data_IF_873338301647
#
_entry.id   IF_873338301647
#
_cell.length_a   1.000
_cell.length_b   1.000
_cell.length_c   1.000
_cell.angle_alpha   90.00
_cell.angle_beta   90.00
_cell.angle_gamma   90.00
#
_symmetry.space_group_name_H-M   'P 1'
#
loop_
_entity.id
_entity.type
_entity.pdbx_description
1 polymer ?
#
# COMPACT_ATOMS: atom_id res chain seq x y z
N UNK A 1 -46.14 4.58 -9.54
CA UNK A 1 -45.00 4.09 -8.69
C UNK A 1 -44.16 5.05 -9.11
N UNK A 2 -43.06 5.64 -8.33
CA UNK A 2 -41.79 6.45 -9.19
C UNK A 2 -41.18 5.80 -9.23
N UNK A 3 -40.87 4.86 -10.73
CA UNK A 3 -40.03 4.01 -11.02
C UNK A 3 -38.26 4.54 -11.23
N UNK A 4 -38.47 5.63 -11.43
CA UNK A 4 -36.91 6.65 -11.41
C UNK A 4 -36.56 6.88 -9.76
N UNK A 5 -37.37 6.79 -8.94
CA UNK A 5 -36.76 6.76 -7.49
C UNK A 5 -36.41 5.35 -7.02
N UNK A 6 -37.55 4.60 -7.37
CA UNK A 6 -36.80 3.43 -6.90
C UNK A 6 -35.67 2.20 -7.80
N UNK A 7 -35.27 2.44 -8.38
CA UNK A 7 -34.06 1.71 -8.80
C UNK A 7 -32.67 2.67 -8.37
N UNK A 8 -33.11 4.04 -8.06
CA UNK A 8 -31.51 4.74 -7.64
C UNK A 8 -31.24 4.43 -6.02
N UNK A 9 -32.91 4.00 -5.45
CA UNK A 9 -33.09 3.48 -3.81
C UNK A 9 -32.40 2.20 -4.26
N UNK A 10 -32.47 1.20 -5.38
CA UNK A 10 -32.16 -0.14 -5.07
C UNK A 10 -30.91 -0.39 -5.23
N UNK A 11 -29.97 0.66 -6.08
CA UNK A 11 -28.86 0.74 -6.35
C UNK A 11 -27.94 1.47 -5.33
N UNK A 12 -28.83 2.31 -4.68
CA UNK A 12 -27.19 2.54 -3.30
C UNK A 12 -27.59 1.54 -2.35
N UNK A 13 -28.76 0.68 -2.12
CA UNK A 13 -28.98 -0.60 -1.30
C UNK A 13 -27.46 -1.46 -1.69
N UNK A 14 -27.49 -1.99 -3.00
CA UNK A 14 -26.61 -2.87 -3.68
C UNK A 14 -25.26 -2.66 -3.38
N UNK A 15 -25.09 -1.41 -3.54
CA UNK A 15 -23.40 -0.78 -4.21
C UNK A 15 -22.87 -0.40 -2.33
N UNK A 16 -23.78 -0.18 -1.59
CA UNK A 16 -23.39 -0.25 -0.19
C UNK A 16 -23.38 -1.58 0.29
N UNK A 17 -23.91 -2.69 -0.19
CA UNK A 17 -23.84 -4.36 -0.09
C UNK A 17 -22.45 -4.62 -0.47
N UNK A 18 -22.78 -4.40 -1.70
CA UNK A 18 -21.10 -4.25 -2.49
C UNK A 18 -19.98 -4.20 -1.90
N UNK A 19 -19.68 -2.81 -1.29
CA UNK A 19 -18.63 -2.10 -1.23
C UNK A 19 -18.23 -3.10 0.14
N UNK A 20 -19.23 -3.27 1.54
CA UNK A 20 -19.29 -4.27 2.67
C UNK A 20 -18.27 -5.77 2.57
N UNK A 21 -18.99 -5.63 1.32
CA UNK A 21 -18.66 -7.45 1.06
C UNK A 21 -17.19 -7.45 0.43
N UNK A 22 -16.55 -6.60 -0.41
CA UNK A 22 -15.12 -6.42 -0.94
C UNK A 22 -14.71 -6.10 0.11
N UNK A 23 -14.93 -5.12 0.89
CA UNK A 23 -14.19 -4.84 2.06
C UNK A 23 -13.88 -6.21 3.21
N UNK A 24 -14.90 -6.85 3.15
CA UNK A 24 -14.69 -7.97 4.29
C UNK A 24 -13.75 -8.95 3.35
N UNK A 25 -14.09 -9.10 2.09
CA UNK A 25 -12.87 -10.55 1.35
C UNK A 25 -11.88 -9.94 1.31
N UNK A 26 -11.71 -8.45 0.79
CA UNK A 26 -10.02 -7.61 1.21
C UNK A 26 -9.69 -7.61 2.18
N UNK A 27 -9.68 -8.30 3.44
CA UNK A 27 -9.73 -7.66 5.05
C UNK A 27 -8.17 -8.14 4.93
N UNK A 28 -8.03 -9.45 4.71
CA UNK A 28 -6.87 -10.00 4.77
C UNK A 28 -5.81 -9.38 4.57
N UNK A 29 -5.72 -8.99 3.07
CA UNK A 29 -4.74 -8.30 2.57
C UNK A 29 -4.26 -6.39 2.38
N UNK A 30 -5.31 -6.29 3.31
CA UNK A 30 -5.49 -4.75 3.92
C UNK A 30 -4.71 -4.98 5.16
N UNK A 31 -4.77 -5.38 5.68
CA UNK A 31 -4.18 -5.68 7.56
C UNK A 31 -2.95 -6.11 7.00
N UNK A 32 -2.22 -6.52 5.94
CA UNK A 32 -0.90 -6.70 5.65
C UNK A 32 -0.44 -5.26 5.10
N UNK A 33 -1.19 -4.13 4.67
CA UNK A 33 -0.36 -2.84 4.23
C UNK A 33 0.75 -2.55 5.54
N UNK A 34 1.35 -1.79 4.91
CA UNK A 34 2.53 -1.09 6.20
C UNK A 34 1.89 -0.24 6.96
N UNK A 35 0.60 0.73 6.35
CA UNK A 35 -0.03 1.34 7.14
C UNK A 35 -0.98 1.11 8.52
N UNK A 36 -1.41 -0.38 7.86
CA UNK A 36 -2.59 -1.35 9.48
C UNK A 36 -1.52 -2.14 10.00
N UNK A 37 -0.50 -2.57 9.35
CA UNK A 37 0.86 -3.83 10.10
C UNK A 37 0.88 -3.17 11.59
N UNK A 38 0.91 -3.75 12.40
CA UNK A 38 1.49 -3.42 13.79
C UNK A 38 3.42 -4.06 13.79
N UNK A 39 3.70 -4.27 12.28
CA UNK A 39 4.95 -4.53 12.11
C UNK A 39 5.94 -3.14 12.23
N UNK A 40 7.00 -3.01 13.17
CA UNK A 40 8.09 -1.62 13.08
C UNK A 40 8.15 -1.17 12.02
N UNK A 41 8.00 -0.24 11.65
CA UNK A 41 8.32 0.26 10.30
C UNK A 41 9.63 0.09 9.73
N UNK A 42 9.47 -0.75 8.64
CA UNK A 42 10.43 -1.94 8.06
C UNK A 42 11.89 -1.36 7.86
N UNK A 43 11.90 0.11 7.76
CA UNK A 43 12.97 0.88 7.73
C UNK A 43 13.53 1.44 8.70
N UNK A 44 12.67 0.71 10.04
CA UNK A 44 13.58 1.12 11.71
C UNK A 44 14.56 1.09 11.69
N UNK A 45 15.09 -0.57 11.12
CA UNK A 45 16.25 -1.23 11.21
C UNK A 45 17.06 -0.56 10.02
N UNK A 46 18.33 -0.13 10.34
CA UNK A 46 19.76 0.05 9.82
C UNK A 46 20.11 -1.63 8.95
N UNK A 47 20.02 -1.35 7.27
CA UNK A 47 20.88 -2.96 6.70
C UNK A 47 22.60 -2.43 6.53
N UNK A 48 23.33 -2.90 6.70
CA UNK A 48 24.54 -3.20 6.57
C UNK A 48 24.80 -4.34 5.61
N UNK A 49 25.93 -4.31 4.85
CA UNK A 49 26.24 -5.43 4.17
C UNK A 49 26.99 -6.26 5.24
N UNK A 50 26.71 -7.40 5.46
CA UNK A 50 26.88 -8.33 6.23
C UNK A 50 28.70 -8.56 6.60
N UNK A 51 29.29 -8.94 5.50
CA UNK A 51 30.75 -8.39 5.31
C UNK A 51 31.52 -7.66 6.10
N UNK A 52 30.84 -6.42 6.46
CA UNK A 52 31.13 -5.00 7.25
C UNK A 52 30.28 -5.03 8.21
N UNK A 53 29.77 -6.46 8.62
CA UNK A 53 28.97 -6.25 10.24
C UNK A 53 29.91 -6.48 11.03
N UNK A 54 29.38 -5.56 12.32
CA UNK A 54 30.23 -5.35 13.30
C UNK A 54 29.13 -5.56 14.62
N UNK A 55 29.96 -6.86 15.88
CA UNK A 55 28.98 -6.94 16.55
C UNK A 55 28.71 -8.95 16.57
N UNK A 56 27.70 -9.20 17.46
CA UNK A 56 27.33 -10.57 17.60
C UNK A 56 25.75 -10.66 16.61
N UNK A 57 26.20 -12.02 15.69
CA UNK A 57 24.56 -12.44 15.37
C UNK A 57 23.75 -12.76 16.38
N UNK A 58 22.12 -12.71 15.40
CA UNK A 58 21.16 -12.41 16.46
C UNK A 58 21.18 -11.80 18.01
N UNK A 59 22.02 -11.00 18.13
CA UNK A 59 22.38 -10.22 19.48
C UNK A 59 22.32 -8.57 19.54
N UNK A 60 23.22 -8.04 18.55
CA UNK A 60 23.13 -6.79 17.91
C UNK A 60 22.66 -6.35 16.57
N UNK A 61 22.34 -7.70 15.67
CA UNK A 61 22.01 -8.12 13.91
C UNK A 61 21.34 -9.25 13.79
N UNK A 62 20.73 -8.72 13.09
CA UNK A 62 19.84 -10.12 12.37
C UNK A 62 19.85 -10.17 10.88
N UNK A 63 20.31 -11.42 10.42
CA UNK A 63 20.34 -11.46 8.87
C UNK A 63 19.01 -11.80 8.19
N UNK A 64 18.12 -10.70 7.56
CA UNK A 64 17.05 -10.99 7.07
C UNK A 64 17.22 -10.52 5.37
N UNK A 65 16.14 -11.17 4.48
CA UNK A 65 16.05 -10.75 3.14
C UNK A 65 15.80 -8.81 2.49
N UNK A 66 15.87 -8.58 1.71
CA UNK A 66 15.84 -7.04 1.72
C UNK A 66 14.25 -7.01 1.96
N UNK A 67 13.79 -6.13 2.28
CA UNK A 67 12.15 -5.87 2.60
C UNK A 67 11.38 -5.66 1.47
N UNK A 68 11.99 -4.75 0.17
CA UNK A 68 11.41 -5.03 -1.07
C UNK A 68 11.44 -5.92 -1.69
N UNK A 69 10.84 -6.26 -2.54
CA UNK A 69 10.60 -7.01 -3.55
C UNK A 69 11.89 -7.36 -4.74
N UNK A 70 12.17 -5.94 -5.23
CA UNK A 70 12.68 -5.54 -6.53
C UNK A 70 14.37 -5.98 -5.59
N UNK A 71 14.72 -5.51 -4.64
CA UNK A 71 16.05 -5.89 -4.01
C UNK A 71 16.43 -6.92 -3.34
N UNK A 72 15.36 -8.25 -3.28
CA UNK A 72 15.39 -9.75 -2.78
C UNK A 72 16.44 -10.28 -4.42
N UNK A 73 16.27 -10.04 -5.29
CA UNK A 73 16.66 -10.50 -6.76
C UNK A 73 18.42 -9.96 -6.68
N UNK A 74 18.74 -8.62 -5.83
CA UNK A 74 19.98 -7.91 -6.25
C UNK A 74 21.26 -8.94 -5.33
N UNK A 75 22.24 -8.17 -5.75
CA UNK A 75 23.55 -8.83 -4.96
C UNK A 75 24.07 -8.05 -4.02
N UNK A 76 24.44 -8.42 -2.31
CA UNK A 76 23.62 -9.23 -1.89
C UNK A 76 21.73 -9.32 -1.93
N UNK A 77 21.39 -9.83 -1.81
CA UNK A 77 19.28 -10.13 -1.71
C UNK A 77 19.52 -9.79 -0.35
N UNK A 78 20.13 -9.72 0.56
CA UNK A 78 19.68 -9.89 2.16
C UNK A 78 20.99 -8.96 2.84
N UNK A 79 20.69 -8.85 4.11
CA UNK A 79 21.80 -7.75 4.82
C UNK A 79 21.49 -8.36 6.14
N UNK A 80 22.55 -7.49 6.73
CA UNK A 80 22.30 -7.42 8.38
C UNK A 80 21.87 -6.41 8.89
N UNK A 81 20.54 -6.52 9.51
CA UNK A 81 19.88 -5.51 9.98
C UNK A 81 20.01 -5.26 11.07
N UNK A 82 20.19 -3.86 11.89
CA UNK A 82 20.72 -3.60 13.32
C UNK A 82 19.31 -2.55 13.71
N UNK A 83 18.77 -2.64 15.06
CA UNK A 83 17.92 -1.75 15.76
C UNK A 83 18.73 -0.74 15.74
N UNK A 84 18.23 0.40 15.42
CA UNK A 84 18.33 1.53 15.58
C UNK A 84 19.76 2.40 16.50
N UNK A 85 19.46 1.99 17.90
CA UNK A 85 20.01 1.97 19.14
C UNK A 85 21.29 1.44 18.83
N UNK A 86 21.09 0.37 18.76
CA UNK A 86 22.47 -1.11 18.16
C UNK A 86 23.35 -0.53 17.30
N UNK A 87 22.64 0.10 16.29
CA UNK A 87 23.58 0.96 15.03
C UNK A 87 24.43 1.70 15.29
N UNK A 88 23.68 2.63 16.21
CA UNK A 88 24.56 4.14 17.12
C UNK A 88 25.71 3.67 17.51
N UNK A 89 25.37 2.43 18.70
CA UNK A 89 26.29 2.32 19.24
C UNK A 89 27.33 1.70 19.00
N UNK A 90 27.49 0.62 17.58
CA UNK A 90 28.40 0.33 17.14
C UNK A 90 29.01 0.71 15.98
N UNK A 91 28.44 2.17 15.74
CA UNK A 91 28.93 2.97 14.07
C UNK A 91 28.69 4.43 14.46
N UNK A 92 29.63 4.73 15.37
CA UNK A 92 29.79 5.99 16.26
C UNK A 92 29.92 7.06 14.63
N UNK A 93 30.53 6.61 13.79
CA UNK A 93 30.69 7.78 12.81
C UNK A 93 29.84 8.17 12.11
N UNK A 94 28.15 7.66 12.15
CA UNK A 94 26.88 7.56 11.62
C UNK A 94 26.07 8.46 12.67
N UNK A 95 26.56 8.81 14.21
CA UNK A 95 25.81 9.50 14.97
C UNK A 95 25.60 10.72 14.56
N UNK A 96 26.16 11.65 13.82
CA UNK A 96 25.72 13.09 13.63
C UNK A 96 24.58 13.10 12.23
N UNK A 97 24.69 11.76 11.51
CA UNK A 97 23.53 11.78 10.48
C UNK A 97 22.11 11.76 11.09
N UNK A 98 21.35 12.10 10.76
CA UNK A 98 19.55 12.21 10.36
C UNK A 98 19.42 10.35 9.80
N UNK A 99 18.34 9.64 10.48
CA UNK A 99 18.37 8.67 10.26
C UNK A 99 17.71 8.22 8.75
N UNK A 100 16.95 9.63 8.09
CA UNK A 100 16.90 9.23 6.80
C UNK A 100 17.74 9.10 5.76
N UNK A 101 18.69 10.15 6.09
CA UNK A 101 20.07 9.93 5.40
C UNK A 101 20.80 9.17 5.56
N UNK A 102 21.23 8.46 7.14
CA UNK A 102 21.74 7.43 6.69
C UNK A 102 20.82 5.94 5.91
N UNK A 103 19.69 5.80 6.09
CA UNK A 103 19.01 5.10 5.53
C UNK A 103 19.35 4.79 4.14
N UNK A 104 19.68 6.14 3.34
CA UNK A 104 19.32 6.57 2.08
C UNK A 104 21.09 6.03 1.65
N UNK A 105 22.10 6.33 2.26
CA UNK A 105 23.43 5.78 2.56
C UNK A 105 23.80 4.54 2.58
N UNK A 106 23.36 3.85 3.75
CA UNK A 106 23.21 2.60 3.86
C UNK A 106 23.19 1.69 2.41
N UNK A 107 21.23 2.13 1.93
CA UNK A 107 20.70 1.76 1.09
C UNK A 107 21.47 1.74 -0.36
N UNK A 108 22.14 2.64 -0.40
CA UNK A 108 23.42 3.03 -1.95
C UNK A 108 24.61 1.82 -1.47
N UNK A 109 24.71 2.00 -0.36
CA UNK A 109 26.14 0.89 -0.28
C UNK A 109 26.01 -0.14 -0.61
N UNK A 110 24.36 -1.14 -0.07
CA UNK A 110 24.16 -2.07 -0.52
C UNK A 110 23.69 -2.09 -2.46
N UNK A 111 23.81 -1.12 -2.85
CA UNK A 111 23.33 -0.84 -4.09
C UNK A 111 21.63 -1.34 -4.69
N UNK A 112 21.25 -1.01 -3.21
CA UNK A 112 19.74 -1.11 -2.84
C UNK A 112 18.73 -0.02 -3.50
N UNK A 113 17.61 -0.01 -4.10
CA UNK A 113 16.89 0.43 -4.30
C UNK A 113 15.96 1.13 -3.09
N UNK A 114 16.02 2.50 -2.46
CA UNK A 114 15.07 2.65 -1.55
C UNK A 114 13.91 2.98 -1.96
N UNK A 115 12.49 2.00 -1.16
CA UNK A 115 11.36 2.50 -1.62
C UNK A 115 11.16 3.77 -1.33
N UNK A 116 11.40 4.77 -2.20
CA UNK A 116 11.38 6.05 -1.84
C UNK A 116 9.67 6.20 -1.36
N UNK A 117 9.31 6.21 -0.35
CA UNK A 117 7.72 6.44 -0.10
C UNK A 117 6.53 5.48 -0.18
N UNK A 118 7.51 4.46 -0.10
CA UNK A 118 6.90 2.84 -0.11
C UNK A 118 5.35 2.79 0.26
N UNK A 119 4.76 2.80 -1.01
CA UNK A 119 3.15 3.05 -0.88
C UNK A 119 2.26 1.97 0.07
N UNK A 120 2.05 2.88 0.90
CA UNK A 120 1.50 2.64 2.57
C UNK A 120 0.29 2.08 2.06
N UNK A 121 -0.05 1.68 0.86
CA UNK A 121 -1.73 1.52 0.83
C UNK A 121 -1.71 0.34 -0.32
N UNK A 122 -0.24 -0.52 -0.65
CA UNK A 122 -0.20 -0.83 -2.28
C UNK A 122 -1.39 -2.00 -2.31
N UNK A 123 -2.19 -2.63 -1.02
CA UNK A 123 -2.54 -3.62 -1.26
C UNK A 123 -4.68 -3.13 -0.95
N UNK A 124 -4.26 -2.01 -0.22
CA UNK A 124 -5.73 -1.12 0.14
C UNK A 124 -6.05 -0.65 -1.23
N UNK A 125 -5.21 0.05 -2.39
CA UNK A 125 -5.54 0.46 -3.37
C UNK A 125 -6.19 -0.29 -4.36
N UNK A 126 -5.62 -1.71 -4.70
CA UNK A 126 -6.80 -2.36 -5.63
C UNK A 126 -8.30 -2.99 -5.17
N UNK A 127 -7.91 -2.97 -3.93
CA UNK A 127 -9.14 -3.22 -3.11
C UNK A 127 -10.52 -2.02 -3.01
N UNK A 128 -9.97 -1.05 -2.88
CA UNK A 128 -10.67 0.15 -2.91
C UNK A 128 -11.06 0.47 -4.46
N UNK A 129 -10.32 0.35 -5.44
CA UNK A 129 -10.98 0.48 -6.67
C UNK A 129 -11.64 -0.76 -6.92
N UNK A 130 -11.43 -2.07 -6.78
CA UNK A 130 -12.55 -2.58 -6.90
C UNK A 130 -13.67 -3.06 -6.17
N UNK A 131 -13.79 -2.36 -4.90
CA UNK A 131 -15.02 -1.91 -4.32
C UNK A 131 -15.83 -0.40 -5.08
N UNK A 132 -15.09 0.25 -5.22
CA UNK A 132 -16.00 1.72 -5.68
C UNK A 132 -16.01 1.75 -7.27
N UNK A 133 -14.76 1.64 -8.17
CA UNK A 133 -15.52 1.45 -9.50
C UNK A 133 -16.30 0.92 -9.94
N UNK A 134 -16.82 -0.12 -9.43
CA UNK A 134 -17.98 -0.91 -9.75
C UNK A 134 -19.84 -0.18 -10.31
N UNK A 135 -19.84 0.33 -8.99
CA UNK A 135 -20.52 1.49 -8.24
C UNK A 135 -20.77 2.13 -8.92
N UNK A 136 -19.50 3.05 -9.15
CA UNK A 136 -19.40 4.13 -9.92
C UNK A 136 -19.75 3.85 -11.58
N UNK A 137 -19.65 3.03 -11.83
CA UNK A 137 -19.30 2.90 -13.09
C UNK A 137 -20.66 2.60 -13.30
N UNK A 138 -21.57 1.77 -13.14
CA UNK A 138 -23.10 1.35 -13.06
C UNK A 138 -24.12 2.45 -13.11
N UNK A 139 -23.90 3.37 -11.91
CA UNK A 139 -24.34 4.47 -12.01
C UNK A 139 -24.38 5.48 -13.56
N UNK A 140 -23.22 5.63 -13.89
CA UNK A 140 -22.43 6.36 -14.87
C UNK A 140 -23.39 6.11 -16.09
N UNK A 141 -23.21 4.53 -16.41
CA UNK A 141 -23.97 3.97 -17.37
C UNK A 141 -25.58 4.06 -17.05
N UNK A 142 -25.77 3.96 -16.02
CA UNK A 142 -27.52 3.90 -15.86
C UNK A 142 -27.85 5.21 -16.18
N UNK A 143 -27.53 6.10 -15.58
CA UNK A 143 -27.85 7.88 -15.92
C UNK A 143 -27.56 7.94 -17.55
N UNK A 144 -26.15 7.71 -18.04
CA UNK A 144 -26.66 7.63 -19.57
C UNK A 144 -27.63 7.23 -20.58
N UNK A 145 -28.14 5.91 -20.14
CA UNK A 145 -29.26 5.58 -20.66
C UNK A 145 -30.63 6.33 -20.43
N UNK A 146 -30.81 6.66 -18.80
CA UNK A 146 -31.89 7.19 -19.04
C UNK A 146 -31.66 8.69 -19.44
N UNK A 147 -30.99 9.18 -19.78
CA UNK A 147 -30.89 10.69 -20.53
C UNK A 147 -31.20 10.23 -22.07
N UNK A 148 -30.83 9.10 -22.48
CA UNK A 148 -30.51 8.62 -23.71
C UNK A 148 -31.79 8.91 -24.35
N UNK A 149 -33.12 7.43 -23.39
CA UNK A 149 -33.96 7.28 -24.12
C UNK A 149 -35.07 8.73 -23.41
N UNK A 150 -34.78 9.57 -22.48
CA UNK A 150 -35.51 10.80 -21.86
C UNK A 150 -35.69 11.72 -23.02
N UNK A 151 -34.35 11.96 -23.55
CA UNK A 151 -34.71 12.45 -24.89
C UNK A 151 -35.19 12.49 -25.96
N UNK A 152 -35.98 11.45 -26.64
CA UNK A 152 -36.51 10.61 -27.30
C UNK A 152 -37.83 10.83 -27.04
N UNK A 153 -38.12 10.94 -26.00
CA UNK A 153 -39.97 11.30 -25.40
C UNK A 153 -40.25 12.33 -25.53
N UNK A 154 -40.44 13.08 -26.56
CA UNK A 154 -41.02 14.38 -27.28
C UNK A 154 -42.26 14.11 -26.85
N UNK A 155 -43.59 14.94 -26.07
CA UNK A 155 -44.77 15.06 -26.51
C UNK A 155 -45.01 15.17 -27.55
N UNK A 156 -45.61 14.01 -28.38
CA UNK A 156 -46.82 14.38 -29.65
C UNK A 156 -47.78 15.98 -29.55
N UNK A 157 -47.06 16.45 -30.39
CA UNK A 157 -47.63 18.27 -30.28
C UNK A 157 -49.59 17.56 -31.01
N UNK A 158 -50.04 19.03 -30.05
CA UNK A 158 -51.52 18.88 -30.29
C UNK A 158 -51.99 18.83 -31.07
#
# INVERSE_FOLDING_TARGET
>A
MNIRRGFFRLWLVLSVIWIVAVGLIGWEPIRRDQWWSADPNPFADSPVRCENATGTANVDYTRRNAPEPWNAYRTPGYACWYPEGRFRTLFPSYNAVSHAKLTEMLYQNLGWEQATDSDKFIRTKPVALFAFVPPVASLIIGAAFVWAFSGFSRPKAP
#
